data_IF_171553164827
#
_entry.id   IF_171553164827
#
_cell.length_a   1.000
_cell.length_b   1.000
_cell.length_c   1.000
_cell.angle_alpha   90.00
_cell.angle_beta   90.00
_cell.angle_gamma   90.00
#
_symmetry.space_group_name_H-M   'P 1'
#
loop_
_entity.id
_entity.type
_entity.pdbx_description
1 polymer ?
#
# COMPACT_ATOMS: atom_id res chain seq x y z
N UNK A 1 -10.86 -7.34 25.16
CA UNK A 1 -9.80 -6.66 25.77
C UNK A 1 -9.61 -5.21 25.21
N UNK A 2 -8.64 -4.06 25.53
CA UNK A 2 -8.14 -2.98 24.57
C UNK A 2 -6.97 -3.32 25.07
N UNK A 3 -5.95 -3.22 23.88
CA UNK A 3 -4.72 -3.20 24.31
C UNK A 3 -4.26 -1.51 23.44
N UNK A 4 -3.44 -0.96 23.89
CA UNK A 4 -3.39 0.44 23.62
C UNK A 4 -2.57 0.42 22.74
N UNK A 5 -1.35 -0.40 22.82
CA UNK A 5 -0.07 -0.24 21.85
C UNK A 5 0.62 -1.71 21.97
N UNK A 6 1.03 -2.24 20.63
CA UNK A 6 1.60 -3.12 20.19
C UNK A 6 3.15 -2.83 19.42
N UNK A 7 3.80 -3.38 20.00
CA UNK A 7 5.54 -3.01 19.30
C UNK A 7 5.81 -4.68 18.70
N UNK A 8 5.99 -4.74 17.44
CA UNK A 8 6.53 -6.12 16.78
C UNK A 8 7.86 -5.75 16.44
N UNK A 9 8.97 -6.46 16.47
CA UNK A 9 10.49 -5.86 16.19
C UNK A 9 11.16 -7.57 15.34
N UNK A 10 11.15 -7.55 13.98
CA UNK A 10 11.34 -8.75 13.31
C UNK A 10 13.04 -8.51 13.42
N UNK A 11 13.82 -9.29 14.01
CA UNK A 11 15.19 -9.19 13.76
C UNK A 11 15.91 -10.60 13.81
N UNK A 12 16.45 -11.38 12.68
CA UNK A 12 17.21 -11.97 12.07
C UNK A 12 16.32 -13.49 12.32
N UNK A 13 14.96 -13.58 12.24
CA UNK A 13 14.43 -15.07 12.19
C UNK A 13 13.39 -15.03 11.22
N UNK A 14 13.55 -16.35 11.11
CA UNK A 14 12.25 -16.73 9.87
C UNK A 14 10.47 -16.70 10.72
N UNK A 15 9.38 -16.06 10.37
CA UNK A 15 8.09 -15.92 10.58
C UNK A 15 7.24 -16.42 9.44
N UNK A 16 6.23 -17.26 9.40
CA UNK A 16 5.06 -17.78 8.36
C UNK A 16 4.01 -16.15 8.16
N UNK A 17 3.85 -15.53 9.56
CA UNK A 17 3.09 -14.66 9.87
C UNK A 17 3.41 -13.78 10.80
N UNK A 18 2.93 -12.34 10.59
CA UNK A 18 3.07 -11.43 11.75
C UNK A 18 1.60 -10.72 11.54
N UNK A 19 1.22 -10.63 12.70
CA UNK A 19 0.13 -9.81 12.82
C UNK A 19 -0.09 -8.76 13.84
N UNK A 20 -0.53 -7.42 13.29
CA UNK A 20 0.00 -6.60 14.46
C UNK A 20 -1.28 -5.79 15.38
N UNK A 21 -2.48 -6.95 15.15
CA UNK A 21 -3.31 -6.56 16.22
C UNK A 21 -4.27 -7.76 16.51
N UNK A 22 -5.58 -7.90 16.88
CA UNK A 22 -5.65 -8.97 17.63
C UNK A 22 -5.90 -10.35 16.49
N UNK A 23 -5.89 -11.33 16.97
CA UNK A 23 -6.75 -12.78 16.23
C UNK A 23 -8.25 -12.51 16.53
N UNK A 24 -8.73 -12.22 17.52
CA UNK A 24 -10.24 -12.60 17.88
C UNK A 24 -11.17 -10.84 17.76
N UNK A 25 -11.66 -10.64 18.74
CA UNK A 25 -12.62 -9.25 18.78
C UNK A 25 -12.10 -8.36 19.86
N UNK A 26 -10.55 -8.61 19.96
CA UNK A 26 -10.06 -7.34 20.50
C UNK A 26 -9.80 -6.28 19.95
N UNK A 27 -9.60 -5.00 20.85
CA UNK A 27 -9.13 -3.79 19.77
C UNK A 27 -7.56 -3.28 20.62
N UNK A 28 -7.26 -2.92 19.08
CA UNK A 28 -5.42 -2.47 19.69
C UNK A 28 -5.75 -1.04 18.91
N UNK A 29 -5.26 -0.12 19.37
CA UNK A 29 -4.92 1.44 19.44
C UNK A 29 -4.15 1.75 18.53
N UNK A 30 -2.82 1.44 18.52
CA UNK A 30 -1.58 1.50 17.68
C UNK A 30 -0.80 0.24 17.62
N UNK A 31 -0.85 -0.47 16.49
CA UNK A 31 0.00 -1.47 16.14
C UNK A 31 1.25 -0.73 15.06
N UNK A 32 2.48 -1.27 15.59
CA UNK A 32 4.16 -1.21 15.28
C UNK A 32 4.71 -2.28 14.78
N UNK A 33 5.29 -2.00 13.67
CA UNK A 33 5.94 -3.78 12.84
C UNK A 33 6.90 -2.54 12.55
N UNK A 34 7.82 -3.17 12.90
CA UNK A 34 9.17 -2.89 12.34
C UNK A 34 10.18 -4.28 12.16
N UNK A 35 10.28 -4.45 10.70
CA UNK A 35 10.71 -5.82 9.59
C UNK A 35 12.07 -5.09 9.33
N UNK A 36 13.67 -5.40 10.41
CA UNK A 36 14.57 -5.01 10.51
C UNK A 36 15.86 -6.15 9.64
N UNK A 37 15.75 -7.00 9.96
CA UNK A 37 16.17 -8.37 9.39
C UNK A 37 15.42 -9.79 9.55
N UNK A 38 15.97 -10.58 8.77
CA UNK A 38 15.25 -12.16 8.59
C UNK A 38 13.73 -12.44 7.41
N UNK A 39 13.51 -13.04 7.63
CA UNK A 39 12.27 -13.25 6.64
C UNK A 39 10.76 -13.65 7.00
N UNK A 40 9.86 -13.36 6.50
CA UNK A 40 8.52 -13.22 6.40
C UNK A 40 7.53 -13.30 5.59
N UNK A 41 6.83 -14.36 5.62
CA UNK A 41 5.45 -14.52 4.08
C UNK A 41 5.17 -13.60 4.17
N UNK A 42 4.47 -13.25 5.06
CA UNK A 42 3.06 -12.62 5.38
C UNK A 42 2.97 -11.22 6.22
N UNK A 43 2.99 -10.05 6.30
CA UNK A 43 2.52 -8.93 7.24
C UNK A 43 1.79 -8.55 7.01
N UNK A 44 0.79 -8.80 7.92
CA UNK A 44 -0.85 -8.12 8.51
C UNK A 44 -0.12 -6.50 9.60
N UNK A 45 -0.80 -5.39 9.29
CA UNK A 45 -0.65 -4.35 9.71
C UNK A 45 -1.37 -4.10 10.76
N UNK A 46 -2.33 -5.07 10.80
CA UNK A 46 -3.89 -5.15 12.07
C UNK A 46 -3.87 -6.61 12.04
N UNK A 47 -4.66 -7.01 12.30
CA UNK A 47 -5.28 -8.49 12.99
C UNK A 47 -5.89 -9.40 11.91
N UNK A 48 -5.85 -10.79 12.32
CA UNK A 48 -6.19 -11.66 12.14
C UNK A 48 -8.27 -10.91 12.16
N UNK A 49 -8.65 -10.95 13.53
CA UNK A 49 -9.77 -10.32 13.71
C UNK A 49 -9.53 -9.21 14.81
N UNK A 50 -11.08 -9.03 15.33
CA UNK A 50 -10.67 -7.39 15.95
C UNK A 50 -10.61 -5.67 15.06
N UNK A 51 -10.44 -4.89 16.07
CA UNK A 51 -10.58 -4.12 15.36
C UNK A 51 -8.95 -3.05 15.30
N UNK A 52 -7.94 -2.42 14.91
CA UNK A 52 -6.52 -1.70 14.69
C UNK A 52 -7.18 -0.43 14.59
N UNK A 53 -7.02 0.80 15.01
CA UNK A 53 -7.55 1.75 15.02
C UNK A 53 -5.87 2.54 13.85
N UNK A 54 -4.77 2.68 13.69
CA UNK A 54 -3.73 2.30 13.73
C UNK A 54 -2.66 1.51 13.65
N UNK A 55 -2.37 1.13 12.31
CA UNK A 55 -1.20 0.09 12.11
C UNK A 55 -0.20 0.75 11.34
N UNK A 56 1.20 0.71 11.76
CA UNK A 56 2.26 1.16 11.25
C UNK A 56 2.77 -0.41 11.07
N UNK A 57 3.41 0.15 9.65
CA UNK A 57 4.26 -1.21 9.07
C UNK A 57 5.74 -0.37 8.76
N UNK A 58 7.02 -1.07 9.11
CA UNK A 58 8.17 -0.37 8.40
C UNK A 58 8.84 -1.39 8.07
N UNK A 59 8.90 -1.51 6.53
CA UNK A 59 10.41 -2.34 6.61
C UNK A 59 11.70 -1.74 6.12
N UNK A 60 12.75 -1.95 6.77
CA UNK A 60 13.65 -1.54 6.84
C UNK A 60 14.95 -2.29 6.75
N UNK A 61 16.40 -2.33 6.91
CA UNK A 61 17.27 -3.13 6.95
C UNK A 61 17.83 -3.79 5.96
N UNK A 62 17.59 -5.36 6.00
CA UNK A 62 17.74 -6.72 5.49
C UNK A 62 16.81 -7.27 5.12
N UNK A 63 15.85 -7.05 5.76
CA UNK A 63 14.52 -7.92 5.94
C UNK A 63 13.90 -8.45 4.73
N UNK A 64 13.43 -9.73 4.43
CA UNK A 64 13.32 -10.17 3.14
C UNK A 64 11.18 -10.75 3.58
N UNK A 65 10.58 -9.82 2.95
CA UNK A 65 8.64 -10.15 2.99
C UNK A 65 8.44 -10.63 1.66
N UNK A 66 8.01 -11.26 1.23
CA UNK A 66 7.03 -11.82 0.09
C UNK A 66 5.53 -10.70 0.30
N UNK A 67 4.63 -10.82 0.68
CA UNK A 67 3.38 -10.53 0.94
C UNK A 67 3.33 -9.12 2.42
N UNK A 68 3.52 -7.76 2.21
CA UNK A 68 2.56 -6.84 3.26
C UNK A 68 1.99 -6.14 2.85
N UNK A 69 0.69 -6.40 3.87
CA UNK A 69 -0.59 -5.85 4.03
C UNK A 69 -0.45 -4.57 5.06
N UNK A 70 -0.97 -3.32 4.64
CA UNK A 70 -1.16 -2.27 6.09
C UNK A 70 -2.27 -2.83 7.03
N UNK A 71 -3.44 -3.15 6.08
CA UNK A 71 -4.61 -3.76 6.98
C UNK A 71 -4.50 -5.10 7.89
N UNK A 72 -5.98 -5.38 7.70
CA UNK A 72 -5.95 -6.91 8.61
C UNK A 72 -5.94 -8.14 7.42
N UNK A 73 -6.30 -9.07 8.18
CA UNK A 73 -6.12 -10.32 6.85
C UNK A 73 -7.49 -10.74 6.79
N UNK A 74 -8.83 -11.31 7.48
CA UNK A 74 -9.67 -11.55 6.79
C UNK A 74 -11.19 -11.23 7.46
N UNK A 75 -10.74 -10.59 8.76
CA UNK A 75 -11.77 -10.47 9.65
C UNK A 75 -11.85 -9.20 10.27
N UNK A 76 -10.97 -8.73 10.46
CA UNK A 76 -10.48 -7.37 11.23
C UNK A 76 -10.39 -6.18 10.44
N UNK A 77 -10.50 -4.94 11.68
CA UNK A 77 -10.63 -3.89 10.75
C UNK A 77 -9.77 -2.80 10.85
N UNK A 78 -9.28 -2.02 9.89
CA UNK A 78 -7.86 -0.93 9.98
C UNK A 78 -8.76 0.58 9.87
N UNK A 79 -8.88 1.17 10.66
CA UNK A 79 -9.33 3.08 10.68
C UNK A 79 -8.37 3.64 9.51
N UNK A 80 -6.94 3.24 10.09
CA UNK A 80 -5.70 3.63 9.15
C UNK A 80 -4.80 3.16 9.06
N UNK A 81 -3.58 3.00 8.18
CA UNK A 81 -2.64 2.00 8.13
C UNK A 81 -1.62 2.78 7.05
N UNK A 82 -0.46 2.60 7.50
CA UNK A 82 0.70 3.31 7.12
C UNK A 82 2.07 2.63 6.64
N UNK A 83 2.67 2.47 6.01
CA UNK A 83 3.13 1.51 5.18
C UNK A 83 4.87 2.11 4.99
N UNK A 84 5.44 2.09 5.42
CA UNK A 84 6.74 2.49 5.31
C UNK A 84 7.90 2.05 4.30
N UNK A 85 8.51 1.86 3.21
CA UNK A 85 9.57 1.04 2.35
C UNK A 85 10.79 2.25 2.12
N UNK A 86 11.51 1.45 3.24
CA UNK A 86 13.08 2.06 3.22
C UNK A 86 13.77 1.39 2.60
N UNK A 87 13.99 0.13 3.01
CA UNK A 87 15.24 -0.63 2.18
C UNK A 87 14.75 -2.26 2.81
N UNK A 88 15.54 -2.98 2.34
CA UNK A 88 15.22 -4.90 2.33
C UNK A 88 14.49 -5.09 1.04
N UNK A 89 14.07 -6.24 0.81
CA UNK A 89 13.13 -6.54 -0.09
C UNK A 89 11.60 -7.24 0.25
N UNK A 90 10.87 -6.78 -0.87
CA UNK A 90 9.28 -7.06 -0.68
C UNK A 90 9.55 -7.84 -2.00
N UNK A 91 8.50 -8.80 -2.27
CA UNK A 91 7.48 -8.96 -3.71
C UNK A 91 6.35 -7.76 -3.67
N UNK A 92 5.30 -8.34 -3.08
CA UNK A 92 3.67 -7.39 -3.25
C UNK A 92 3.71 -6.49 -1.79
N UNK A 93 2.92 -5.50 -1.92
CA UNK A 93 2.70 -4.64 -0.96
C UNK A 93 1.13 -3.91 -1.15
N UNK A 94 0.08 -4.06 -0.28
CA UNK A 94 -1.10 -3.23 -0.05
C UNK A 94 -1.13 -2.16 0.45
N UNK A 95 -1.46 -0.91 0.96
CA UNK A 95 -1.79 -0.47 1.86
C UNK A 95 -2.97 -0.71 2.71
N UNK A 96 -3.86 -1.68 1.87
CA UNK A 96 -4.62 -2.02 2.89
C UNK A 96 -5.17 -3.53 2.90
N UNK A 97 -6.25 -3.74 4.08
CA UNK A 97 -6.23 -5.40 4.20
C UNK A 97 -6.36 -6.37 2.65
N UNK A 98 -6.47 -7.68 3.28
CA UNK A 98 -6.34 -8.45 2.35
C UNK A 98 -7.78 -9.06 2.02
N UNK A 99 -8.55 -9.27 2.88
CA UNK A 99 -10.17 -9.57 2.44
C UNK A 99 -10.96 -8.21 2.92
N UNK A 100 -10.05 -7.37 3.70
CA UNK A 100 -11.20 -6.45 4.71
C UNK A 100 -11.13 -5.10 4.65
N UNK A 101 -12.46 -4.20 4.89
CA UNK A 101 -11.84 -2.83 4.81
C UNK A 101 -10.90 -1.69 5.71
N UNK A 102 -9.92 -1.28 5.01
CA UNK A 102 -9.39 0.13 5.64
C UNK A 102 -10.31 1.23 5.52
N UNK A 103 -10.41 1.99 6.04
CA UNK A 103 -11.08 3.31 5.82
C UNK A 103 -9.55 4.08 5.25
N UNK A 104 -8.40 4.76 5.80
CA UNK A 104 -7.14 5.17 4.65
C UNK A 104 -6.07 4.19 5.26
N UNK A 105 -5.35 4.07 3.45
CA UNK A 105 -4.35 3.33 3.69
C UNK A 105 -3.15 4.59 2.81
N UNK A 106 -2.24 4.31 3.51
CA UNK A 106 -0.83 4.92 2.85
C UNK A 106 0.16 3.95 2.92
N UNK A 107 0.76 4.59 1.87
CA UNK A 107 1.99 3.67 1.14
C UNK A 107 3.14 4.59 0.47
N UNK A 108 4.16 4.19 1.51
CA UNK A 108 5.48 5.79 0.84
C UNK A 108 6.41 4.68 0.05
N UNK A 109 6.66 4.94 -0.75
CA UNK A 109 8.28 4.85 -0.97
C UNK A 109 9.48 5.73 -0.46
N UNK A 110 10.15 5.05 -0.15
CA UNK A 110 11.39 5.70 0.12
C UNK A 110 12.92 5.12 0.35
N UNK A 111 13.15 4.22 -0.69
CA UNK A 111 14.39 3.60 -0.88
C UNK A 111 14.53 2.90 -2.00
N UNK A 112 13.65 1.33 -1.70
CA UNK A 112 13.44 0.03 -2.10
C UNK A 112 13.13 0.20 -3.34
N UNK A 113 13.79 -0.75 -4.33
CA UNK A 113 13.15 -1.37 -5.63
C UNK A 113 12.24 -2.00 -5.48
N UNK A 114 10.73 -1.89 -5.86
CA UNK A 114 9.81 -3.18 -5.84
C UNK A 114 8.94 -3.02 -7.53
N UNK A 115 8.60 -4.14 -7.36
CA UNK A 115 7.34 -4.02 -9.01
C UNK A 115 6.27 -3.61 -9.09
N UNK A 116 5.64 -3.77 -8.26
CA UNK A 116 3.86 -3.42 -8.29
C UNK A 116 4.14 -2.57 -6.74
N UNK A 117 3.48 -1.40 -6.30
CA UNK A 117 2.63 -0.86 -5.38
C UNK A 117 1.08 -0.94 -5.39
N UNK A 118 0.23 -1.49 -4.42
CA UNK A 118 -1.21 -1.28 -4.81
C UNK A 118 -1.66 0.35 -3.36
N UNK A 119 -2.04 1.31 -3.42
CA UNK A 119 -2.44 1.86 -2.74
C UNK A 119 -3.64 1.19 -1.64
N UNK A 120 -4.01 0.16 -1.96
CA UNK A 120 -5.15 -0.06 -1.50
C UNK A 120 -5.67 -1.73 -1.67
N UNK A 121 -6.75 -2.21 -0.66
CA UNK A 121 -7.87 -2.97 -1.38
C UNK A 121 -8.67 -3.14 -0.67
N UNK A 122 -9.63 -3.12 -1.19
CA UNK A 122 -11.07 -2.95 -0.09
C UNK A 122 -10.96 -1.48 0.58
N UNK A 123 -10.27 -0.31 -0.04
CA UNK A 123 -10.17 0.71 0.97
C UNK A 123 -10.84 1.86 0.52
N UNK A 124 -11.06 2.98 1.30
CA UNK A 124 -12.02 4.44 1.01
C UNK A 124 -11.28 5.16 0.54
N UNK A 125 -10.13 5.71 1.29
CA UNK A 125 -8.79 6.03 0.90
C UNK A 125 -7.61 5.75 0.59
N UNK A 126 -6.96 6.00 -0.22
CA UNK A 126 -5.58 5.51 -0.60
C UNK A 126 -4.46 6.76 -0.57
N UNK A 127 -3.66 7.15 -0.61
CA UNK A 127 -2.52 7.63 -0.55
C UNK A 127 -1.13 7.25 -0.64
N UNK A 128 -0.32 7.02 -2.11
CA UNK A 128 0.96 6.46 -2.36
C UNK A 128 1.86 7.39 -2.61
N UNK A 129 2.93 7.90 -2.11
CA UNK A 129 4.25 8.41 -2.12
C UNK A 129 4.95 8.27 -2.57
N UNK A 130 6.13 8.36 -3.27
CA UNK A 130 6.69 8.02 -4.21
C UNK A 130 7.98 8.96 -4.01
N UNK A 131 8.69 9.07 -3.09
CA UNK A 131 9.81 10.05 -2.35
C UNK A 131 11.25 9.54 -3.34
N UNK A 132 11.75 8.45 -3.31
CA UNK A 132 12.80 7.95 -3.71
C UNK A 132 13.04 6.20 -3.61
N UNK A 133 13.52 5.53 -4.80
CA UNK A 133 13.49 3.90 -5.16
C UNK A 133 13.05 4.17 -6.60
N UNK A 134 12.71 3.06 -7.06
CA UNK A 134 12.31 2.50 -8.36
C UNK A 134 10.85 1.59 -7.84
N UNK A 135 10.01 1.59 -8.92
CA UNK A 135 9.00 0.95 -8.68
C UNK A 135 8.80 0.39 -10.44
N UNK A 136 8.26 -0.26 -10.80
CA UNK A 136 7.59 -0.75 -12.39
C UNK A 136 6.11 -0.07 -12.22
N UNK A 137 5.20 -0.68 -11.49
CA UNK A 137 3.59 -0.44 -12.12
C UNK A 137 3.54 0.26 -10.33
N UNK A 138 2.58 1.18 -10.03
CA UNK A 138 1.97 1.94 -9.09
C UNK A 138 0.83 1.85 -9.49
N UNK A 139 0.02 1.74 -8.97
CA UNK A 139 -1.97 1.64 -8.77
C UNK A 139 -2.05 2.67 -7.40
N UNK A 140 -2.92 3.50 -7.95
CA UNK A 140 -3.40 4.23 -6.60
C UNK A 140 -4.44 3.84 -6.01
N UNK A 141 -5.04 2.52 -6.41
CA UNK A 141 -6.53 1.63 -5.49
C UNK A 141 -5.79 -0.08 -5.82
N UNK A 142 -6.82 -0.25 -5.65
CA UNK A 142 -6.31 -2.12 -5.24
C UNK A 142 -6.49 -2.73 -6.47
N UNK A 143 -6.54 -3.80 -6.09
CA UNK A 143 -6.17 -5.30 -6.92
C UNK A 143 -7.68 -5.44 -8.01
N UNK A 144 -8.40 -5.65 -7.22
CA UNK A 144 -9.50 -6.16 -7.75
C UNK A 144 -10.68 -5.66 -7.02
N UNK A 145 -10.80 -5.07 -6.20
CA UNK A 145 -11.59 -4.31 -5.65
C UNK A 145 -11.78 -2.67 -4.81
N UNK A 146 -13.12 -1.82 -4.89
CA UNK A 146 -13.49 -0.71 -5.32
C UNK A 146 -12.63 0.10 -4.57
N UNK A 147 -12.35 1.70 -4.82
CA UNK A 147 -11.61 2.52 -4.08
C UNK A 147 -12.44 3.84 -4.74
N UNK A 148 -13.08 4.61 -3.45
CA UNK A 148 -13.44 5.98 -3.27
C UNK A 148 -12.60 6.86 -4.40
N UNK A 149 -11.39 6.91 -3.20
CA UNK A 149 -10.25 8.17 -3.32
C UNK A 149 -9.09 7.19 -3.92
N UNK A 150 -8.70 7.72 -4.91
CA UNK A 150 -6.92 7.18 -5.18
C UNK A 150 -6.45 8.28 -5.10
N UNK A 151 -5.26 8.29 -4.80
CA UNK A 151 -4.25 9.16 -4.82
C UNK A 151 -2.45 9.22 -4.86
N UNK A 152 -2.13 9.25 -5.94
CA UNK A 152 -0.65 9.27 -6.51
C UNK A 152 0.27 10.38 -6.13
N UNK A 153 1.32 10.10 -5.56
CA UNK A 153 2.36 11.67 -5.69
C UNK A 153 3.54 11.24 -5.74
N UNK A 154 4.17 11.35 -6.69
CA UNK A 154 5.42 11.11 -7.25
C UNK A 154 6.01 12.49 -7.17
N UNK A 155 7.28 11.87 -6.04
CA UNK A 155 8.05 13.09 -5.78
C UNK A 155 9.56 12.91 -6.29
N UNK A 156 10.24 11.85 -6.42
CA UNK A 156 11.45 11.85 -7.16
C UNK A 156 11.74 9.81 -6.84
N UNK A 157 11.11 9.07 -6.79
CA UNK A 157 11.09 7.90 -7.52
C UNK A 157 11.16 7.97 -8.76
N UNK A 158 12.11 6.56 -9.46
CA UNK A 158 12.50 6.06 -10.82
C UNK A 158 10.67 5.32 -11.09
N UNK A 159 9.35 5.60 -11.81
CA UNK A 159 8.86 4.57 -12.18
C UNK A 159 8.29 4.48 -13.44
N UNK A 160 7.95 3.50 -13.65
CA UNK A 160 7.73 2.95 -15.43
C UNK A 160 6.35 3.39 -15.54
N UNK A 161 5.30 2.51 -14.77
CA UNK A 161 3.98 2.88 -15.23
C UNK A 161 3.00 3.44 -13.88
N UNK A 162 2.20 4.34 -14.08
CA UNK A 162 1.13 5.00 -12.90
C UNK A 162 0.58 5.14 -13.33
N UNK A 163 -0.73 4.21 -12.72
CA UNK A 163 -2.40 4.33 -12.74
C UNK A 163 -3.26 4.72 -11.30
N UNK A 164 -3.95 5.92 -11.71
CA UNK A 164 -4.15 6.56 -10.45
C UNK A 164 -5.43 6.03 -10.38
N UNK A 165 -6.21 4.73 -10.63
CA UNK A 165 -7.12 3.98 -10.40
C UNK A 165 -6.27 2.54 -9.98
N UNK A 166 -7.30 1.46 -10.16
CA UNK A 166 -6.71 0.08 -9.85
C UNK A 166 -6.33 -0.88 -10.99
N UNK A 167 -5.73 -1.85 -10.72
CA UNK A 167 -4.98 -2.89 -11.57
C UNK A 167 -6.42 -3.22 -12.31
N UNK A 168 -7.45 -3.81 -11.27
CA UNK A 168 -8.76 -4.92 -12.48
C UNK A 168 -7.86 -6.17 -12.96
N UNK A 169 -7.68 -6.92 -11.77
CA UNK A 169 -6.72 -8.26 -11.99
C UNK A 169 -8.35 -9.56 -12.48
N UNK A 170 -8.36 -10.75 -12.03
CA UNK A 170 -8.87 -11.84 -12.21
C UNK A 170 -10.79 -11.33 -12.52
N UNK A 171 -11.09 -10.71 -11.49
CA UNK A 171 -12.43 -9.77 -11.08
C UNK A 171 -13.04 -9.04 -12.10
N UNK A 172 -13.80 -8.37 -11.66
CA UNK A 172 -14.50 -7.50 -12.23
C UNK A 172 -14.19 -6.36 -12.40
N UNK A 173 -12.78 -5.94 -11.93
CA UNK A 173 -11.97 -5.08 -11.57
C UNK A 173 -12.69 -3.83 -10.54
N UNK A 174 -11.97 -3.57 -9.36
CA UNK A 174 -13.19 -2.65 -8.65
C UNK A 174 -13.20 -1.30 -9.54
N UNK A 175 -14.07 -0.43 -9.15
CA UNK A 175 -14.61 1.10 -9.78
C UNK A 175 -14.18 1.53 -8.97
N UNK A 176 -13.10 2.83 -9.36
CA UNK A 176 -12.45 4.17 -8.66
C UNK A 176 -13.42 5.30 -8.88
N UNK A 177 -14.17 6.03 -7.56
CA UNK A 177 -14.47 7.16 -7.96
C UNK A 177 -13.68 8.18 -8.15
N UNK A 178 -12.75 8.74 -7.54
CA UNK A 178 -11.74 9.26 -7.97
C UNK A 178 -10.19 9.03 -7.79
N UNK A 179 -9.78 9.46 -8.65
CA UNK A 179 -8.37 9.21 -9.12
C UNK A 179 -7.03 10.40 -9.17
N UNK A 180 -6.65 10.78 -8.62
CA UNK A 180 -5.47 11.89 -8.64
C UNK A 180 -4.50 11.44 -8.51
N UNK A 181 -3.57 11.84 -9.77
CA UNK A 181 -1.95 11.35 -10.02
C UNK A 181 -1.52 12.65 -9.95
N UNK A 182 -0.17 13.25 -8.93
CA UNK A 182 0.49 14.50 -8.82
C UNK A 182 1.80 13.97 -9.16
N UNK A 183 2.39 14.70 -10.12
CA UNK A 183 3.82 14.19 -10.92
C UNK A 183 4.58 15.69 -10.50
N UNK A 184 5.68 16.12 -9.70
CA UNK A 184 6.41 16.73 -9.20
C UNK A 184 7.84 16.65 -9.69
N UNK A 185 8.22 17.55 -10.82
CA UNK A 185 9.39 17.22 -11.40
C UNK A 185 10.18 15.90 -11.56
N UNK A 186 9.83 15.03 -12.35
CA UNK A 186 10.40 13.58 -12.17
C UNK A 186 10.03 12.95 -13.70
N UNK A 187 10.66 11.68 -13.95
CA UNK A 187 10.33 10.78 -15.09
C UNK A 187 9.64 9.69 -14.67
N UNK A 188 8.43 9.74 -15.16
CA UNK A 188 7.60 8.45 -15.72
C UNK A 188 7.85 8.03 -16.83
N UNK A 189 7.28 6.98 -17.59
CA UNK A 189 7.51 6.51 -18.66
C UNK A 189 5.78 6.47 -19.39
N UNK A 190 4.85 6.09 -18.31
CA UNK A 190 3.75 6.14 -18.40
C UNK A 190 3.06 6.21 -17.54
N UNK A 191 1.62 7.27 -17.64
CA UNK A 191 0.75 7.85 -16.54
C UNK A 191 -0.80 7.44 -17.20
N UNK A 192 -1.31 7.12 -16.88
CA UNK A 192 -2.67 6.85 -17.09
C UNK A 192 -3.96 7.24 -15.58
N UNK A 193 -4.75 8.40 -15.61
CA UNK A 193 -5.65 8.87 -14.90
C UNK A 193 -6.23 7.60 -14.78
N UNK A 194 -7.20 6.49 -15.18
CA UNK A 194 -7.51 5.44 -14.65
C UNK A 194 -7.29 4.30 -14.36
N UNK A 195 -7.91 2.98 -14.46
CA UNK A 195 -7.37 1.56 -14.38
C UNK A 195 -6.82 1.13 -15.06
N UNK A 196 -5.47 0.10 -14.83
CA UNK A 196 -4.90 -0.86 -15.57
C UNK A 196 -5.69 -1.32 -16.73
N UNK A 197 -6.97 -2.42 -16.51
CA UNK A 197 -7.39 -3.65 -16.98
C UNK A 197 -9.00 -3.25 -17.21
N UNK A 198 -9.41 -3.28 -16.18
CA UNK A 198 -11.08 -3.72 -15.65
C UNK A 198 -11.40 -2.65 -14.99
N UNK A 199 -12.70 -2.74 -14.38
CA UNK A 199 -13.57 -1.56 -13.62
C UNK A 199 -13.50 -0.17 -14.19
N UNK A 200 -13.80 0.94 -13.84
CA UNK A 200 -14.48 2.19 -14.10
C UNK A 200 -13.57 3.09 -12.99
N UNK A 201 -13.14 3.66 -13.74
CA UNK A 201 -12.75 5.13 -13.24
C UNK A 201 -13.62 6.57 -13.49
N UNK A 202 -14.47 6.76 -12.32
CA UNK A 202 -15.35 8.14 -12.66
C UNK A 202 -14.68 9.26 -12.86
N UNK A 203 -14.09 9.63 -12.12
CA UNK A 203 -13.14 10.88 -12.21
C UNK A 203 -11.44 11.28 -12.19
N UNK A 204 -10.76 11.63 -13.13
CA UNK A 204 -9.67 10.74 -13.13
C UNK A 204 -8.72 12.72 -13.14
N UNK A 205 -7.86 12.98 -12.56
CA UNK A 205 -6.93 14.48 -12.47
C UNK A 205 -5.57 13.80 -12.70
N UNK A 206 -5.17 14.31 -13.15
CA UNK A 206 -3.46 14.28 -13.58
C UNK A 206 -3.28 15.57 -13.57
N UNK A 207 -1.76 16.01 -12.57
CA UNK A 207 -1.24 17.66 -12.31
C UNK A 207 -0.17 17.07 -12.99
N UNK A 208 0.93 17.71 -13.28
CA UNK A 208 2.22 17.57 -13.96
C UNK A 208 2.75 18.80 -13.49
N UNK A 209 3.76 18.89 -12.46
CA UNK A 209 4.23 20.15 -12.52
C UNK A 209 5.93 19.71 -12.42
N UNK A 210 6.39 21.27 -12.37
CA UNK A 210 7.84 21.56 -12.49
C UNK A 210 8.53 20.31 -13.72
N UNK A 211 9.84 20.49 -13.92
CA UNK A 211 10.44 20.26 -14.93
C UNK A 211 10.32 18.73 -15.24
N UNK A 212 8.62 18.18 -15.42
CA UNK A 212 8.73 16.38 -15.50
C UNK A 212 8.78 16.19 -16.78
N UNK A 213 9.08 15.15 -17.07
CA UNK A 213 9.81 14.24 -18.17
C UNK A 213 8.99 12.63 -18.34
N UNK A 214 7.75 13.02 -18.97
CA UNK A 214 6.87 11.70 -19.58
C UNK A 214 7.41 11.72 -21.16
N UNK A 215 7.81 10.17 -20.95
CA UNK A 215 8.86 9.01 -22.00
C UNK A 215 7.85 8.04 -23.13
N UNK A 216 6.80 8.03 -22.36
CA UNK A 216 5.99 7.29 -22.74
C UNK A 216 4.13 7.45 -23.46
N UNK A 217 3.62 7.00 -23.44
CA UNK A 217 1.97 7.30 -23.75
C UNK A 217 1.21 7.44 -22.66
#
# INVERSE_FOLDING_TARGET
GITNEVNIYLKGITANTIYGGSKTDGIVTTANIFLQSGTVTDVYGGGYGGTTTTANVTLEGTANVTSLFGGSNTNGTVETSNVELKSGKLLNVYGGGNSVAVETANVTLDGITIDEIHGGSKTTNTNVVLNTGKVTDVFGGGYDVGVTNAKVTQNGATVTNIYGGNQGGTGNGGDTDNATVNIAGKTANNIYGGNKEKGTTKNATINITGASTITGK
#
